data_IF_135780342893
#
_entry.id   IF_135780342893
#
_cell.length_a   1.000
_cell.length_b   1.000
_cell.length_c   1.000
_cell.angle_alpha   90.00
_cell.angle_beta   90.00
_cell.angle_gamma   90.00
#
_symmetry.space_group_name_H-M   'P 1'
#
loop_
_entity.id
_entity.type
_entity.pdbx_description
1 polymer ?
#
# COMPACT_ATOMS: atom_id res chain seq x y z
N UNK A 1 -16.66 -5.59 6.90
CA UNK A 1 -15.58 -6.58 7.45
C UNK A 1 -16.23 -7.51 7.38
N UNK A 2 -15.30 -8.57 8.07
CA UNK A 2 -15.33 -10.34 8.37
C UNK A 2 -15.38 -10.63 10.14
N UNK A 3 -15.52 -11.66 10.46
CA UNK A 3 -15.17 -11.91 11.81
C UNK A 3 -13.75 -13.17 11.08
N UNK A 4 -12.83 -13.54 10.74
CA UNK A 4 -11.97 -13.97 10.40
C UNK A 4 -11.51 -13.49 8.58
N UNK A 5 -10.12 -13.79 8.93
CA UNK A 5 -9.34 -14.03 7.62
C UNK A 5 -10.42 -14.78 6.47
N UNK A 6 -10.06 -14.44 5.27
CA UNK A 6 -10.85 -15.08 4.06
C UNK A 6 -9.73 -15.84 3.47
N UNK A 7 -10.06 -17.08 3.07
CA UNK A 7 -8.95 -18.01 2.22
C UNK A 7 -9.11 -18.44 0.40
N UNK A 8 -10.46 -17.60 0.01
CA UNK A 8 -10.65 -17.72 -1.43
C UNK A 8 -10.07 -16.77 -2.34
N UNK A 9 -9.51 -15.19 -1.98
CA UNK A 9 -8.71 -14.51 -1.91
C UNK A 9 -7.34 -14.73 -0.72
N UNK A 10 -6.45 -15.04 -1.00
CA UNK A 10 -5.22 -14.74 0.09
C UNK A 10 -4.11 -14.70 -0.59
N UNK A 11 -3.54 -13.24 -1.04
CA UNK A 11 -2.59 -12.95 -1.01
C UNK A 11 -1.91 -11.36 -0.19
N UNK A 12 -0.49 -11.65 -0.54
CA UNK A 12 0.44 -10.39 0.61
C UNK A 12 1.14 -9.49 -0.45
N UNK A 13 1.42 -8.37 -0.48
CA UNK A 13 1.76 -7.76 -1.04
C UNK A 13 2.20 -6.27 0.41
N UNK A 14 3.72 -5.70 -0.52
CA UNK A 14 4.75 -4.61 0.15
C UNK A 14 4.15 -3.74 -0.17
N UNK A 15 3.87 -2.36 0.92
CA UNK A 15 4.29 -1.52 0.57
C UNK A 15 5.31 -0.66 1.47
N UNK A 16 5.79 0.27 0.29
CA UNK A 16 6.95 1.48 0.78
C UNK A 16 6.18 2.47 0.94
N UNK A 17 6.42 3.75 1.81
CA UNK A 17 6.23 4.65 1.60
C UNK A 17 7.60 5.67 1.88
N UNK A 18 8.38 6.57 1.06
CA UNK A 18 9.19 7.42 1.01
C UNK A 18 8.71 9.05 1.20
N UNK A 19 8.72 9.91 1.90
CA UNK A 19 8.47 11.23 1.60
C UNK A 19 9.98 12.24 1.94
N UNK A 20 10.30 12.92 0.93
CA UNK A 20 10.87 13.77 0.73
C UNK A 20 12.80 12.60 1.63
N UNK A 21 12.82 11.54 1.08
CA UNK A 21 14.23 11.03 1.18
C UNK A 21 14.03 10.50 2.76
N UNK A 22 12.83 10.06 3.38
CA UNK A 22 12.83 9.37 4.43
C UNK A 22 11.47 8.88 4.60
N UNK A 23 11.73 7.05 4.78
CA UNK A 23 10.62 6.44 5.06
C UNK A 23 9.36 6.96 5.78
N UNK A 24 8.31 6.53 4.97
CA UNK A 24 6.99 7.13 6.57
C UNK A 24 6.72 5.91 6.66
N UNK A 25 5.99 5.61 8.09
CA UNK A 25 5.50 4.74 8.53
C UNK A 25 4.22 4.14 8.08
N UNK A 26 4.48 2.65 7.71
CA UNK A 26 2.95 2.38 7.79
C UNK A 26 2.09 1.84 9.10
N UNK A 27 1.39 2.20 9.75
CA UNK A 27 0.57 1.53 10.68
C UNK A 27 -0.34 0.41 10.86
N UNK A 28 0.13 -0.44 11.75
CA UNK A 28 -0.42 -1.86 12.26
C UNK A 28 -2.40 -1.32 12.05
N UNK A 29 -2.84 -2.54 12.46
CA UNK A 29 -4.37 -2.87 12.35
C UNK A 29 -5.13 -2.18 11.13
N UNK A 30 -4.04 -1.47 10.12
CA UNK A 30 -5.42 -0.88 8.84
C UNK A 30 -6.84 -2.14 8.63
N UNK A 31 -7.82 -1.83 8.23
CA UNK A 31 -9.07 -2.29 8.35
C UNK A 31 -9.40 -2.85 9.52
N UNK A 32 -9.06 -2.68 10.43
CA UNK A 32 -8.76 -3.84 11.93
C UNK A 32 -9.78 -3.21 12.49
N UNK A 33 -10.88 -3.50 12.90
CA UNK A 33 -11.63 -3.23 14.06
C UNK A 33 -11.47 -3.90 15.39
N UNK A 34 -10.41 -3.81 16.00
CA UNK A 34 -10.05 -4.54 17.58
C UNK A 34 -11.13 -4.87 18.42
N UNK A 35 -11.72 -3.86 18.44
CA UNK A 35 -12.90 -3.71 19.80
C UNK A 35 -13.68 -4.84 19.23
N UNK A 36 -14.67 -4.75 17.95
CA UNK A 36 -15.64 -5.74 17.13
C UNK A 36 -15.06 -6.68 16.85
N UNK A 37 -13.55 -7.10 16.74
CA UNK A 37 -12.99 -8.10 16.54
C UNK A 37 -13.10 -8.47 14.89
N UNK A 38 -13.01 -7.49 13.97
CA UNK A 38 -13.56 -7.25 12.78
C UNK A 38 -12.73 -6.79 11.86
N UNK A 39 -12.91 -6.94 10.59
CA UNK A 39 -11.09 -7.18 10.20
C UNK A 39 -11.88 -7.09 8.25
N UNK A 40 -11.48 -6.05 7.58
CA UNK A 40 -11.30 -6.06 6.22
C UNK A 40 -10.46 -7.03 5.53
N UNK A 41 -11.43 -6.88 4.39
CA UNK A 41 -10.72 -8.19 3.20
C UNK A 41 -8.71 -7.54 3.26
N UNK A 42 -9.01 -6.21 3.45
CA UNK A 42 -7.70 -5.44 2.95
C UNK A 42 -6.91 -5.15 4.57
N UNK A 43 -5.58 -5.42 4.57
CA UNK A 43 -5.79 -4.69 6.24
C UNK A 43 -4.07 -4.92 6.25
N UNK A 44 -3.68 -4.86 7.47
CA UNK A 44 -2.30 -4.65 8.05
C UNK A 44 -2.03 -5.64 9.37
N UNK A 45 -1.42 -6.18 9.91
CA UNK A 45 -1.14 -6.60 11.45
C UNK A 45 -0.36 -5.85 11.96
N UNK A 46 1.05 -5.27 11.36
CA UNK A 46 2.29 -4.80 11.87
C UNK A 46 2.34 -3.68 10.92
N UNK A 47 3.50 -2.80 11.58
CA UNK A 47 4.17 -1.78 10.86
C UNK A 47 5.38 -2.12 9.62
N UNK A 48 5.37 -3.00 9.29
CA UNK A 48 6.35 -4.35 8.31
C UNK A 48 6.21 -3.32 6.96
N UNK A 49 4.69 -3.41 6.85
CA UNK A 49 4.29 -2.66 5.40
C UNK A 49 3.54 -3.98 4.61
N UNK A 50 3.41 -4.83 5.20
CA UNK A 50 2.48 -5.92 4.61
C UNK A 50 0.91 -5.98 4.53
N UNK A 51 0.64 -5.78 3.38
CA UNK A 51 -0.59 -5.39 2.80
C UNK A 51 -0.86 -6.76 2.70
N UNK A 52 -2.61 -7.47 3.36
CA UNK A 52 -3.17 -8.77 3.57
C UNK A 52 -4.15 -8.46 2.07
N UNK A 53 -4.45 -9.52 1.63
CA UNK A 53 -5.71 -9.37 0.95
C UNK A 53 -6.30 -10.89 0.28
N UNK A 54 -7.29 -10.91 2.10
CA UNK A 54 -7.60 -12.26 2.53
C UNK A 54 -9.32 -12.01 2.53
N UNK A 55 -9.84 -12.69 1.05
CA UNK A 55 -11.07 -12.41 0.86
C UNK A 55 -11.91 -13.54 1.01
N UNK A 56 -13.15 -14.10 1.45
CA UNK A 56 -13.86 -15.18 1.43
C UNK A 56 -14.62 -15.05 -0.46
N UNK A 57 -14.15 -14.38 -0.90
CA UNK A 57 -15.12 -14.75 -2.44
C UNK A 57 -13.62 -13.69 -3.18
N UNK A 58 -13.43 -14.47 -4.57
CA UNK A 58 -12.70 -13.54 -5.93
C UNK A 58 -12.84 -12.49 -5.92
N UNK A 59 -12.33 -11.35 -6.19
CA UNK A 59 -12.11 -10.30 -6.37
C UNK A 59 -11.09 -9.87 -6.64
N UNK A 60 -11.04 -8.44 -7.35
CA UNK A 60 -10.09 -7.59 -7.68
C UNK A 60 -9.83 -6.75 -6.53
N UNK A 61 -8.90 -6.13 -6.10
CA UNK A 61 -8.46 -5.59 -4.98
C UNK A 61 -7.13 -4.73 -5.20
N UNK A 62 -7.27 -3.75 -5.14
CA UNK A 62 -6.53 -2.44 -5.29
C UNK A 62 -6.11 -1.29 -4.14
N UNK A 63 -4.53 -0.70 -4.72
CA UNK A 63 -4.18 0.08 -3.54
C UNK A 63 -4.94 1.18 -2.91
N UNK A 64 -5.84 1.75 -4.10
CA UNK A 64 -6.81 2.91 -3.64
C UNK A 64 -7.82 2.35 -2.74
N UNK A 65 -8.45 1.07 -2.80
CA UNK A 65 -9.02 0.46 -1.78
C UNK A 65 -8.65 0.68 -0.53
N UNK A 66 -7.24 -0.11 -0.11
CA UNK A 66 -6.60 -0.20 0.94
C UNK A 66 -6.57 1.30 1.80
N UNK A 67 -5.97 1.92 0.84
CA UNK A 67 -5.98 3.57 1.23
C UNK A 67 -7.05 4.25 1.62
N UNK A 68 -8.14 4.10 1.06
CA UNK A 68 -9.74 4.00 1.86
C UNK A 68 -10.04 3.62 3.23
N UNK A 69 -9.33 2.15 3.50
CA UNK A 69 -9.66 1.73 4.96
C UNK A 69 -8.37 2.63 5.37
N UNK A 70 -7.50 2.56 5.52
CA UNK A 70 -6.39 3.93 5.99
C UNK A 70 -6.65 5.16 6.40
N UNK A 71 -7.74 5.33 5.61
CA UNK A 71 -8.46 6.57 5.64
C UNK A 71 -7.23 8.19 5.04
N UNK A 72 -6.67 8.04 4.47
CA UNK A 72 -5.34 8.25 3.57
C UNK A 72 -5.50 8.57 2.29
N UNK A 73 -5.77 9.89 1.68
CA UNK A 73 -6.43 10.36 0.42
C UNK A 73 -4.90 9.81 -0.77
N UNK A 74 -5.17 8.84 -1.63
CA UNK A 74 -4.34 8.58 -2.70
C UNK A 74 -5.17 8.96 -4.32
N UNK A 75 -3.95 9.53 -4.66
CA UNK A 75 -4.60 9.86 -6.20
C UNK A 75 -3.33 10.06 -6.95
N UNK A 76 -2.99 10.24 -8.80
CA UNK A 76 -2.26 10.52 -9.50
C UNK A 76 -1.06 11.75 -8.90
N UNK A 77 -1.65 12.80 -8.08
CA UNK A 77 -1.37 14.10 -7.45
C UNK A 77 -0.85 13.97 -6.24
N UNK A 78 -1.70 13.09 -5.18
CA UNK A 78 -1.52 13.00 -3.80
C UNK A 78 -1.04 12.10 -3.44
N UNK A 79 -1.05 11.87 -1.67
CA UNK A 79 -0.59 11.29 -0.99
C UNK A 79 -0.84 11.43 0.19
N UNK A 80 -1.97 11.52 1.15
CA UNK A 80 -2.52 12.08 2.68
C UNK A 80 -2.51 13.73 2.08
N UNK A 81 -1.50 13.89 3.27
CA UNK A 81 -1.56 15.58 3.09
C UNK A 81 -0.23 16.33 2.30
N UNK A 82 0.21 15.12 1.02
CA UNK A 82 0.79 15.76 0.14
C UNK A 82 1.01 15.95 -1.31
N UNK A 83 0.78 16.77 -1.62
CA UNK A 83 0.31 17.13 -2.78
C UNK A 83 1.81 17.77 -4.25
N UNK A 84 1.48 17.30 -5.29
CA UNK A 84 2.93 17.69 -6.59
C UNK A 84 2.22 19.18 -7.05
N UNK A 85 1.25 19.50 -6.80
CA UNK A 85 1.17 21.05 -6.65
C UNK A 85 2.48 21.64 -6.15
N UNK A 86 2.85 21.55 -4.78
CA UNK A 86 4.03 22.45 -4.22
C UNK A 86 5.24 21.95 -4.81
N UNK A 87 5.62 21.97 -6.37
CA UNK A 87 6.60 21.55 -7.20
C UNK A 87 7.52 19.86 -6.53
N UNK A 88 6.19 19.34 -6.10
CA UNK A 88 7.38 17.75 -6.05
C UNK A 88 6.72 16.73 -7.03
N UNK A 89 6.95 15.67 -6.58
CA UNK A 89 6.75 14.64 -7.86
C UNK A 89 5.92 13.46 -7.19
N UNK A 90 5.08 12.83 -7.32
CA UNK A 90 5.04 11.18 -6.60
C UNK A 90 5.30 10.35 -7.83
N UNK A 91 5.72 9.77 -7.62
CA UNK A 91 6.57 8.40 -8.49
C UNK A 91 6.41 7.33 -7.58
N UNK A 92 5.93 6.01 -8.64
CA UNK A 92 5.32 5.02 -8.32
C UNK A 92 5.93 4.05 -8.79
N UNK A 93 6.69 2.52 -7.94
CA UNK A 93 7.60 1.10 -8.34
C UNK A 93 6.64 0.45 -8.22
N UNK A 94 6.38 -0.50 -9.37
CA UNK A 94 6.15 -1.98 -8.91
C UNK A 94 6.94 -3.07 -9.37
N UNK A 95 7.55 -3.81 -8.43
CA UNK A 95 8.75 -4.42 -8.06
C UNK A 95 9.83 -3.97 -9.18
N UNK A 96 10.44 -2.88 -8.59
CA UNK A 96 10.98 -2.13 -8.83
C UNK A 96 11.02 -1.18 -10.39
N UNK A 97 10.02 -1.51 -10.72
CA UNK A 97 9.84 -0.54 -11.97
C UNK A 97 8.92 0.85 -11.92
N UNK A 98 9.37 1.71 -12.62
CA UNK A 98 8.47 2.58 -12.14
C UNK A 98 7.19 2.48 -13.38
N UNK A 99 6.21 2.59 -13.03
CA UNK A 99 4.71 2.94 -12.86
C UNK A 99 4.18 4.45 -13.67
N UNK A 100 3.46 4.59 -14.18
CA UNK A 100 3.02 5.81 -14.65
C UNK A 100 1.43 5.72 -14.54
N UNK A 101 0.49 6.80 -14.18
CA UNK A 101 -0.70 6.68 -13.67
C UNK A 101 -1.32 7.01 -12.63
N UNK A 102 -2.47 6.94 -12.27
CA UNK A 102 -3.03 6.88 -10.57
C UNK A 102 -2.93 5.69 -10.12
N UNK A 103 -1.63 5.79 -8.59
CA UNK A 103 -1.41 4.60 -8.04
C UNK A 103 -2.62 4.18 -7.21
N UNK A 104 -4.07 4.89 -7.19
CA UNK A 104 -4.78 4.15 -6.54
C UNK A 104 -5.43 2.84 -7.20
N UNK A 105 -5.56 2.64 -8.97
CA UNK A 105 -5.52 1.91 -9.58
C UNK A 105 -4.81 0.67 -9.84
N UNK A 106 -3.33 0.38 -9.50
CA UNK A 106 -2.78 -0.57 -8.80
C UNK A 106 -3.72 -1.36 -8.23
N UNK A 107 -3.28 -2.77 -8.70
CA UNK A 107 -4.20 -3.91 -8.74
C UNK A 107 -2.97 -4.82 -7.88
N UNK A 108 -3.58 -5.22 -6.42
CA UNK A 108 -2.46 -6.06 -5.81
C UNK A 108 -2.10 -7.91 -6.47
N UNK A 109 -1.03 -7.99 -6.47
CA UNK A 109 -0.84 -9.45 -6.91
C UNK A 109 0.34 -10.10 -5.79
N UNK A 110 0.20 -11.40 -5.78
CA UNK A 110 0.97 -11.91 -4.89
C UNK A 110 2.37 -11.62 -4.82
N UNK A 111 3.24 -11.18 -3.23
CA UNK A 111 4.39 -10.87 -3.02
C UNK A 111 5.06 -9.81 -4.40
N UNK A 112 3.86 -8.86 -4.63
CA UNK A 112 4.24 -7.46 -5.08
C UNK A 112 4.99 -7.02 -4.43
N UNK A 113 5.90 -5.82 -4.74
CA UNK A 113 6.59 -4.97 -3.65
C UNK A 113 6.02 -3.45 -4.36
N UNK A 114 5.35 -2.73 -3.71
CA UNK A 114 4.81 -1.33 -4.08
C UNK A 114 5.95 -0.47 -3.57
N UNK A 115 6.13 0.47 -4.23
CA UNK A 115 7.29 1.99 -3.50
C UNK A 115 6.82 3.40 -3.91
N UNK A 116 6.08 3.80 -3.22
CA UNK A 116 5.46 5.42 -3.77
C UNK A 116 7.16 6.02 -2.83
N UNK A 117 6.79 7.12 -4.05
CA UNK A 117 7.95 8.41 -3.84
C UNK A 117 7.32 9.76 -4.09
N UNK A 118 7.31 10.38 -2.77
CA UNK A 118 7.34 11.82 -2.81
C UNK A 118 8.24 12.53 -2.40
N UNK A 119 9.22 13.33 -3.54
CA UNK A 119 10.12 13.90 -3.42
C UNK A 119 10.27 15.03 -4.21
N UNK A 120 10.98 16.40 -4.28
CA UNK A 120 11.18 17.55 -4.79
C UNK A 120 10.98 17.37 -6.07
N UNK A 121 10.85 18.11 -7.09
CA UNK A 121 10.89 18.29 -8.78
C UNK A 121 12.46 18.18 -9.06
N UNK A 122 12.98 17.54 -10.04
CA UNK A 122 13.88 17.27 -10.11
C UNK A 122 15.29 16.27 -9.70
N UNK A 123 14.67 15.56 -8.45
CA UNK A 123 15.01 14.41 -7.20
C UNK A 123 14.60 13.45 -8.10
N UNK A 124 15.97 12.62 -8.48
CA UNK A 124 15.91 10.93 -9.13
C UNK A 124 15.27 9.99 -7.76
N UNK A 125 14.00 9.94 -7.80
CA UNK A 125 13.17 9.22 -7.25
C UNK A 125 13.64 7.40 -7.53
N UNK A 126 13.58 6.45 -6.59
CA UNK A 126 14.26 5.73 -6.39
C UNK A 126 13.39 4.46 -5.54
N UNK A 127 13.39 3.12 -6.79
CA UNK A 127 12.77 2.58 -5.45
C UNK A 127 13.13 1.72 -4.64
N UNK A 128 12.63 1.23 -3.53
CA UNK A 128 13.05 0.10 -2.49
C UNK A 128 13.98 -0.80 -2.75
N UNK A 129 14.55 -1.29 -1.71
CA UNK A 129 15.71 -2.60 -1.94
C UNK A 129 14.09 -3.63 -2.36
N UNK A 130 14.29 -4.76 -3.04
CA UNK A 130 13.37 -5.27 -2.80
C UNK A 130 12.80 -5.98 -1.31
N UNK A 131 11.41 -6.21 -1.07
CA UNK A 131 10.95 -7.01 0.53
C UNK A 131 11.73 -8.15 0.42
N UNK A 132 12.05 -8.25 1.71
CA UNK A 132 12.17 -9.61 2.14
C UNK A 132 11.52 -10.44 2.79
N UNK A 133 10.31 -11.71 2.72
CA UNK A 133 9.44 -11.84 3.07
C UNK A 133 10.23 -12.97 3.78
N UNK A 134 9.43 -12.50 5.07
CA UNK A 134 9.39 -13.70 6.06
C UNK A 134 8.53 -15.03 5.95
N UNK A 135 9.14 -15.88 6.69
CA UNK A 135 8.94 -17.09 6.25
C UNK A 135 7.43 -17.31 6.79
N UNK A 136 6.52 -17.89 5.50
CA UNK A 136 4.82 -18.26 5.73
C UNK A 136 4.37 -17.52 5.06
N UNK A 137 4.79 -16.42 4.32
CA UNK A 137 3.78 -15.63 3.36
C UNK A 137 4.13 -15.91 1.91
#
# INVERSE_FOLDING_TARGET
MLSSEGTVEHIHSHLSVTIDGRAADLPADIGIDVAQQKISPLHTHDSTGIIHVESPVASTFTLGQFFTEWDVALDATRIGGYSTADGHTLTVFVDGKKVDGNPASIVFANHQNIDIVYAAAGETATASAPFTWPDGY
#
